data_IF_697129084671
#
_entry.id   IF_697129084671
#
_cell.length_a   1.000
_cell.length_b   1.000
_cell.length_c   1.000
_cell.angle_alpha   90.00
_cell.angle_beta   90.00
_cell.angle_gamma   90.00
#
_symmetry.space_group_name_H-M   'P 1'
#
loop_
_entity.id
_entity.type
_entity.pdbx_description
1 polymer ?
#
# COMPACT_ATOMS: atom_id res chain seq x y z
N UNK A 1 -9.76 0.82 16.09
CA UNK A 1 -10.25 0.13 15.35
C UNK A 1 -9.03 -1.35 14.57
N UNK A 2 -9.00 -2.41 14.55
CA UNK A 2 -8.02 -2.99 13.84
C UNK A 2 -8.10 -3.00 12.35
N UNK A 3 -7.49 -2.91 11.24
CA UNK A 3 -8.12 -2.09 9.86
C UNK A 3 -6.95 -4.02 9.43
N UNK A 4 -7.63 -4.49 8.77
CA UNK A 4 -6.18 -5.28 7.57
C UNK A 4 -6.58 -4.82 6.31
N UNK A 5 -4.71 -4.69 5.68
CA UNK A 5 -4.63 -3.80 4.74
C UNK A 5 -4.53 -4.71 3.30
N UNK A 6 -5.04 -4.61 2.34
CA UNK A 6 -5.24 -5.27 1.23
C UNK A 6 -3.64 -4.78 0.24
N UNK A 7 -3.05 -5.66 -0.19
CA UNK A 7 -1.98 -5.34 -1.20
C UNK A 7 -2.05 -4.21 -1.92
N UNK A 8 -3.39 -4.16 -2.94
CA UNK A 8 -3.89 -3.13 -3.92
C UNK A 8 -3.91 -1.81 -2.85
N UNK A 9 -4.28 -1.59 -1.88
CA UNK A 9 -4.49 -0.56 -1.43
C UNK A 9 -2.48 0.42 -0.65
N UNK A 10 -2.15 -0.85 -0.29
CA UNK A 10 -0.54 -0.03 -0.48
C UNK A 10 -0.23 0.02 -1.70
N UNK A 11 -0.21 -0.58 -2.80
CA UNK A 11 0.34 0.13 -4.30
C UNK A 11 -0.48 1.04 -4.51
N UNK A 12 -1.75 1.19 -4.21
CA UNK A 12 -2.22 2.21 -4.95
C UNK A 12 -1.40 3.77 -3.59
N UNK A 13 -1.06 3.38 -2.71
CA UNK A 13 0.01 4.75 -2.17
C UNK A 13 1.22 5.09 -2.42
N UNK A 14 1.96 3.72 -3.01
CA UNK A 14 3.46 3.50 -3.10
C UNK A 14 3.42 4.27 -4.58
N UNK A 15 2.59 3.98 -5.57
CA UNK A 15 2.35 3.43 -6.78
C UNK A 15 2.01 5.18 -7.28
N UNK A 16 1.39 5.66 -6.24
CA UNK A 16 0.55 7.22 -6.84
C UNK A 16 -0.80 6.44 -7.69
N UNK A 17 -1.17 5.48 -7.75
CA UNK A 17 -2.02 5.13 -8.38
C UNK A 17 -3.49 5.49 -8.74
N UNK A 18 -4.02 6.21 -9.76
CA UNK A 18 -5.19 6.90 -9.64
C UNK A 18 -6.60 6.05 -10.60
N UNK A 19 -7.35 5.66 -9.36
CA UNK A 19 -8.40 6.88 -8.86
C UNK A 19 -7.73 7.08 -7.21
N UNK A 20 -7.55 5.89 -6.81
CA UNK A 20 -7.46 6.04 -5.29
C UNK A 20 -6.44 5.90 -4.58
N UNK A 21 -5.35 6.50 -5.03
CA UNK A 21 -4.04 7.25 -4.18
C UNK A 21 -4.39 8.15 -3.20
N UNK A 22 -5.54 9.13 -3.49
CA UNK A 22 -5.80 10.18 -2.54
C UNK A 22 -6.09 9.05 -1.03
N UNK A 23 -7.40 8.03 -1.81
CA UNK A 23 -8.19 7.81 -0.69
C UNK A 23 -7.04 6.83 0.60
N UNK A 24 -6.16 5.88 -0.35
CA UNK A 24 -5.18 5.12 0.51
C UNK A 24 -4.27 5.59 1.10
N UNK A 25 -3.78 7.24 0.47
CA UNK A 25 -2.70 7.94 1.70
C UNK A 25 -3.83 8.20 3.07
N UNK A 26 -4.85 8.63 2.26
CA UNK A 26 -5.71 8.93 4.21
C UNK A 26 -5.51 8.03 5.30
N UNK A 27 -5.80 6.70 4.11
CA UNK A 27 -5.80 5.40 5.59
C UNK A 27 -4.34 5.15 6.31
N UNK A 28 -3.68 5.38 5.27
CA UNK A 28 -1.80 5.73 5.97
C UNK A 28 -1.55 6.81 7.08
N UNK A 29 -1.99 8.12 6.85
CA UNK A 29 -2.15 9.58 7.86
C UNK A 29 -2.82 8.76 9.06
N UNK A 30 -4.11 8.03 8.88
CA UNK A 30 -5.29 7.65 10.00
C UNK A 30 -4.19 6.71 10.70
N UNK A 31 -3.96 5.62 10.28
CA UNK A 31 -3.05 4.72 10.77
C UNK A 31 -1.56 5.56 12.09
N UNK A 32 -0.83 6.26 11.18
CA UNK A 32 0.32 7.16 11.33
C UNK A 32 -0.24 8.19 12.64
N UNK A 33 -1.62 8.59 12.80
CA UNK A 33 -2.28 9.31 14.06
C UNK A 33 -2.47 8.60 14.75
N UNK A 34 -2.92 7.22 14.65
CA UNK A 34 -3.13 6.32 15.77
C UNK A 34 -4.38 6.12 15.91
N UNK A 35 -5.27 6.77 14.76
CA UNK A 35 -6.80 6.55 14.66
C UNK A 35 -7.42 5.13 14.47
N UNK A 36 -6.18 4.33 13.43
CA UNK A 36 -6.48 2.81 13.12
C UNK A 36 -5.53 2.51 13.46
N UNK A 37 -5.36 1.00 13.66
CA UNK A 37 -4.27 -0.22 13.78
C UNK A 37 -4.26 -1.10 12.49
N UNK A 38 -3.36 -0.72 12.02
CA UNK A 38 -3.46 -1.39 10.07
C UNK A 38 -2.63 -2.19 10.59
N UNK A 39 -2.66 -3.18 9.85
CA UNK A 39 -2.01 -4.68 9.70
C UNK A 39 -1.95 -5.17 7.94
N UNK A 40 -1.14 -5.71 8.25
CA UNK A 40 -0.73 -6.73 6.68
C UNK A 40 -0.62 -8.16 6.92
N UNK A 41 -1.19 -9.01 6.08
CA UNK A 41 -0.71 -10.29 6.13
C UNK A 41 0.77 -10.58 5.65
N UNK A 42 1.84 -11.35 6.44
CA UNK A 42 3.13 -12.17 6.19
C UNK A 42 3.23 -12.57 4.79
N UNK A 43 1.93 -12.82 4.37
CA UNK A 43 2.25 -13.61 2.61
C UNK A 43 1.61 -12.64 1.72
N UNK A 44 1.29 -11.18 2.18
CA UNK A 44 1.15 -10.27 1.28
C UNK A 44 2.77 -9.49 0.72
N UNK A 45 3.84 -9.94 2.00
CA UNK A 45 5.02 -8.76 1.79
C UNK A 45 5.76 -9.15 0.54
N UNK A 46 5.78 -10.53 0.04
CA UNK A 46 6.58 -10.78 -1.16
C UNK A 46 5.44 -9.70 -2.41
N UNK A 47 4.23 -10.02 -2.29
CA UNK A 47 3.97 -9.59 -3.68
C UNK A 47 3.60 -8.08 -3.54
N UNK A 48 3.76 -7.13 -2.73
CA UNK A 48 3.97 -5.68 -2.52
C UNK A 48 5.78 -5.81 -2.65
N UNK A 49 6.52 -6.59 -2.62
CA UNK A 49 8.35 -6.27 -2.97
C UNK A 49 8.00 -6.53 -4.41
N UNK A 50 7.60 -7.70 -5.25
CA UNK A 50 7.74 -8.08 -6.54
C UNK A 50 6.63 -7.05 -7.02
N UNK A 51 5.59 -6.80 -7.08
CA UNK A 51 5.26 -5.43 -7.34
C UNK A 51 5.27 -4.37 -7.75
N UNK A 52 6.12 -3.64 -6.40
CA UNK A 52 6.79 -2.18 -6.70
C UNK A 52 7.91 -2.63 -7.24
N UNK A 53 9.21 -3.78 -6.79
CA UNK A 53 10.12 -3.85 -8.08
C UNK A 53 10.07 -3.86 -9.32
N UNK A 54 8.86 -4.34 -9.59
CA UNK A 54 8.49 -4.71 -11.13
C UNK A 54 8.50 -3.13 -11.76
N UNK A 55 7.14 -2.71 -10.89
CA UNK A 55 6.83 -0.86 -11.63
C UNK A 55 7.39 0.15 -11.74
N UNK A 56 8.72 -0.29 -10.27
CA UNK A 56 10.00 1.48 -10.13
C UNK A 56 10.90 0.75 -11.12
N UNK A 57 11.52 -0.29 -11.18
CA UNK A 57 12.80 -0.87 -11.93
C UNK A 57 12.57 -1.18 -13.21
N UNK A 58 11.34 -2.11 -13.42
CA UNK A 58 11.34 -2.47 -14.98
C UNK A 58 10.63 -1.59 -16.22
N UNK A 59 10.25 -0.26 -15.61
CA UNK A 59 10.02 0.30 -16.42
C UNK A 59 11.76 1.33 -17.00
N UNK A 60 12.74 1.07 -16.40
CA UNK A 60 14.05 1.15 -17.53
C UNK A 60 14.68 0.37 -18.25
N UNK A 61 13.83 -0.76 -18.83
CA UNK A 61 14.15 -1.72 -19.69
C UNK A 61 13.57 -1.31 -21.09
#
# INVERSE_FOLDING_TARGET
MNVLIDTNVILDVMLSRSPFAEDAQKIFIMAAEGKIKAHITASFLTDIYYLLHRYLHDKER
#
